data_IF_811497077176
#
_entry.id   IF_811497077176
#
_cell.length_a   1.000
_cell.length_b   1.000
_cell.length_c   1.000
_cell.angle_alpha   90.00
_cell.angle_beta   90.00
_cell.angle_gamma   90.00
#
_symmetry.space_group_name_H-M   'P 1'
#
loop_
_entity.id
_entity.type
_entity.pdbx_description
1 polymer ?
#
# COMPACT_ATOMS: atom_id res chain seq x y z
N UNK A 1 4.73 -6.13 -39.32
CA UNK A 1 4.53 -5.13 -38.65
C UNK A 1 4.13 -5.69 -37.31
N UNK A 2 4.18 -6.20 -36.28
CA UNK A 2 3.38 -6.70 -35.24
C UNK A 2 3.33 -5.55 -34.32
N UNK A 3 1.44 -5.22 -34.40
CA UNK A 3 0.96 -4.51 -33.47
C UNK A 3 1.51 -5.47 -32.02
N UNK A 4 2.76 -5.40 -31.17
CA UNK A 4 2.86 -5.96 -29.95
C UNK A 4 1.50 -5.22 -29.40
N UNK A 5 0.88 -5.55 -28.50
CA UNK A 5 0.27 -5.12 -27.12
C UNK A 5 0.57 -4.11 -26.16
N UNK A 6 0.57 -3.29 -26.23
CA UNK A 6 1.27 -2.66 -24.92
C UNK A 6 0.93 -3.83 -23.86
N UNK A 7 2.53 -3.71 -22.75
CA UNK A 7 2.99 -4.44 -21.94
C UNK A 7 1.66 -4.61 -21.09
N UNK A 8 1.26 -3.55 -20.78
CA UNK A 8 0.32 -3.59 -19.66
C UNK A 8 -1.25 -4.18 -20.13
N UNK A 9 -1.30 -4.40 -21.14
CA UNK A 9 -2.68 -5.58 -21.72
C UNK A 9 -2.19 -6.69 -22.13
N UNK A 10 -1.12 -6.82 -22.39
CA UNK A 10 -0.66 -8.21 -22.42
C UNK A 10 -0.37 -9.36 -20.65
N UNK A 11 -0.36 -8.94 -19.80
CA UNK A 11 -0.70 -9.00 -18.05
C UNK A 11 -1.73 -8.23 -17.96
N UNK A 12 -3.08 -8.66 -18.13
CA UNK A 12 -4.09 -8.28 -17.46
C UNK A 12 -4.16 -8.20 -15.84
N UNK A 13 -3.49 -9.28 -15.50
CA UNK A 13 -3.77 -9.38 -13.78
C UNK A 13 -2.78 -8.23 -12.80
N UNK A 14 -1.69 -8.14 -13.82
CA UNK A 14 -0.59 -7.03 -13.47
C UNK A 14 -1.30 -5.83 -13.69
N UNK A 15 -1.95 -5.67 -14.65
CA UNK A 15 -2.79 -4.01 -14.76
C UNK A 15 -3.94 -3.49 -13.75
N UNK A 16 -4.75 -4.91 -13.67
CA UNK A 16 -5.66 -4.85 -12.44
C UNK A 16 -4.80 -4.63 -10.94
N UNK A 17 -3.72 -5.11 -10.82
CA UNK A 17 -2.63 -4.62 -9.49
C UNK A 17 -2.04 -3.42 -9.35
N UNK A 18 -1.49 -3.06 -10.40
CA UNK A 18 -0.67 -1.42 -10.79
C UNK A 18 -2.52 -1.02 -10.61
N UNK A 19 -3.32 -0.87 -11.29
CA UNK A 19 -4.39 0.24 -11.16
C UNK A 19 -4.96 0.65 -9.88
N UNK A 20 -5.44 -0.73 -8.61
CA UNK A 20 -5.65 -0.61 -7.47
C UNK A 20 -4.21 0.08 -6.74
N UNK A 21 -3.19 0.18 -7.02
CA UNK A 21 -2.24 0.46 -6.44
C UNK A 21 -1.54 2.09 -6.90
N UNK A 22 -2.03 2.10 -7.90
CA UNK A 22 -1.39 3.96 -8.21
C UNK A 22 -2.38 4.47 -7.62
N UNK A 23 -3.85 3.66 -7.65
CA UNK A 23 -5.45 4.75 -7.41
C UNK A 23 -5.18 4.90 -5.80
N UNK A 24 -4.38 3.82 -5.08
CA UNK A 24 -4.61 3.72 -3.43
C UNK A 24 -3.15 4.93 -2.80
N UNK A 25 -1.91 4.10 -3.69
CA UNK A 25 -1.15 5.55 -3.20
C UNK A 25 -0.98 6.99 -3.56
N UNK A 26 -1.86 7.19 -4.69
CA UNK A 26 -2.42 8.80 -5.35
C UNK A 26 -2.94 9.46 -4.06
N UNK A 27 -3.86 8.53 -3.60
CA UNK A 27 -4.92 9.05 -2.73
C UNK A 27 -3.68 9.06 -1.27
N UNK A 28 -2.81 7.91 -1.01
CA UNK A 28 -1.94 8.24 0.63
C UNK A 28 -1.81 9.60 0.38
N UNK A 29 -0.51 10.02 -1.06
CA UNK A 29 0.05 11.03 -0.70
C UNK A 29 -0.75 12.17 -0.60
N UNK A 30 -1.78 12.46 -1.18
CA UNK A 30 -2.99 13.50 -0.89
C UNK A 30 -3.25 13.43 0.46
N UNK A 31 -3.27 12.61 1.52
CA UNK A 31 -3.92 12.28 2.31
C UNK A 31 -2.56 12.65 3.29
N UNK A 32 -1.08 12.37 3.19
CA UNK A 32 0.24 12.46 3.68
C UNK A 32 0.08 14.07 3.98
N UNK A 33 0.28 15.09 2.67
CA UNK A 33 0.05 16.23 2.89
C UNK A 33 -1.14 16.93 3.54
N UNK A 34 -2.63 16.35 3.58
CA UNK A 34 -3.69 16.70 3.96
C UNK A 34 -3.20 16.73 5.84
N UNK A 35 -2.87 15.57 6.02
CA UNK A 35 -2.56 15.05 7.65
C UNK A 35 -1.19 16.30 8.38
N UNK A 36 -0.32 16.47 7.66
CA UNK A 36 1.32 17.57 7.94
C UNK A 36 -0.09 18.78 8.15
N UNK A 37 -0.62 19.25 6.91
CA UNK A 37 -1.34 20.44 7.23
C UNK A 37 -2.23 20.44 8.68
N UNK A 38 -2.85 19.70 8.56
CA UNK A 38 -3.93 19.44 10.00
C UNK A 38 -2.74 19.79 10.92
N UNK A 39 -1.75 18.52 11.36
CA UNK A 39 -0.96 18.90 12.70
C UNK A 39 -0.57 20.13 12.57
N UNK A 40 0.15 20.96 11.59
CA UNK A 40 0.76 22.45 11.40
C UNK A 40 -0.59 23.03 12.13
N UNK A 41 -1.92 23.03 12.32
CA UNK A 41 -2.45 23.97 12.49
C UNK A 41 -3.26 23.99 13.34
N UNK A 42 -2.96 22.96 14.10
CA UNK A 42 -3.65 22.26 15.36
C UNK A 42 -2.49 22.97 16.51
N UNK A 43 -1.27 22.48 16.10
CA UNK A 43 0.18 22.68 16.56
C UNK A 43 1.19 23.84 16.29
N UNK A 44 0.18 25.30 16.83
CA UNK A 44 1.02 26.44 16.44
C UNK A 44 1.78 26.53 17.40
N UNK A 45 2.19 26.32 18.21
CA UNK A 45 3.73 26.51 19.17
C UNK A 45 4.77 25.79 19.30
N UNK A 46 4.08 24.21 19.08
CA UNK A 46 5.12 22.76 18.79
C UNK A 46 5.02 21.97 17.22
N UNK A 47 4.89 22.91 16.26
CA UNK A 47 4.27 22.50 14.64
C UNK A 47 6.12 21.51 14.22
N UNK A 48 7.02 22.05 15.00
CA UNK A 48 8.40 21.14 14.19
C UNK A 48 8.43 19.58 15.05
N UNK A 49 7.95 19.73 16.80
CA UNK A 49 7.93 18.67 17.35
C UNK A 49 6.86 17.76 16.94
N UNK A 50 6.41 18.18 16.89
CA UNK A 50 4.13 17.89 16.69
C UNK A 50 4.40 16.76 15.09
N UNK A 51 5.27 17.27 14.29
CA UNK A 51 5.38 16.61 12.77
C UNK A 51 6.54 15.59 12.59
N UNK A 52 8.25 16.04 13.40
CA UNK A 52 8.96 14.83 13.65
C UNK A 52 8.08 13.94 14.55
N UNK A 53 7.82 13.88 15.51
CA UNK A 53 6.67 12.52 16.53
C UNK A 53 6.04 12.14 15.71
N UNK A 54 5.08 13.00 14.01
CA UNK A 54 4.37 12.23 13.53
C UNK A 54 5.06 10.90 12.09
N UNK A 55 6.06 11.80 12.08
CA UNK A 55 6.92 11.26 10.73
C UNK A 55 7.73 9.87 11.53
N UNK A 56 8.21 9.91 12.82
CA UNK A 56 8.47 8.58 13.61
C UNK A 56 7.82 7.68 13.72
N UNK A 57 6.62 7.75 14.37
CA UNK A 57 5.46 6.83 14.32
C UNK A 57 4.92 6.12 13.47
N UNK A 58 5.66 6.92 12.07
CA UNK A 58 5.45 6.34 10.65
C UNK A 58 6.26 5.30 10.32
N UNK A 59 7.43 5.70 10.55
CA UNK A 59 8.53 4.98 10.21
C UNK A 59 8.92 3.76 11.70
N UNK A 60 8.41 3.79 12.77
CA UNK A 60 8.79 2.92 13.79
C UNK A 60 8.20 1.41 13.46
N UNK A 61 6.74 0.93 12.85
CA UNK A 61 6.16 -0.12 12.59
C UNK A 61 7.54 -1.01 11.95
N UNK A 62 7.64 -0.36 10.41
CA UNK A 62 8.39 -0.90 9.68
C UNK A 62 10.07 -1.04 10.20
N UNK A 63 10.52 -0.52 11.18
CA UNK A 63 11.72 -1.02 12.17
C UNK A 63 11.40 -1.80 13.34
N UNK A 64 10.72 -1.90 13.97
CA UNK A 64 9.95 -2.57 15.06
C UNK A 64 9.73 -4.15 14.76
N UNK A 65 8.94 -4.17 13.56
CA UNK A 65 8.19 -5.41 13.30
C UNK A 65 8.38 -5.90 12.00
N UNK A 66 9.63 -5.49 11.47
CA UNK A 66 10.82 -6.14 9.55
C UNK A 66 10.55 -7.74 10.39
N UNK A 67 11.11 -8.44 11.64
CA UNK A 67 11.04 -9.78 11.38
C UNK A 67 9.64 -10.16 11.33
N UNK A 68 8.90 -9.29 11.74
CA UNK A 68 7.20 -10.02 12.29
C UNK A 68 6.72 -10.33 11.11
N UNK A 69 7.01 -9.30 9.93
CA UNK A 69 6.13 -8.53 8.86
C UNK A 69 7.26 -9.81 7.37
N UNK A 70 8.44 -10.34 7.97
CA UNK A 70 8.93 -10.97 6.64
C UNK A 70 8.27 -12.48 7.16
N UNK A 71 8.28 -13.03 8.22
CA UNK A 71 7.33 -13.85 8.10
C UNK A 71 6.28 -14.37 8.19
N UNK A 72 5.20 -13.15 8.51
CA UNK A 72 4.11 -13.55 8.30
C UNK A 72 3.34 -13.58 6.52
N UNK A 73 4.26 -12.38 5.92
CA UNK A 73 4.46 -12.14 4.62
C UNK A 73 4.92 -13.55 3.85
N UNK A 74 5.96 -14.26 4.28
CA UNK A 74 6.16 -15.39 3.65
C UNK A 74 4.97 -16.83 3.76
N UNK A 75 4.32 -16.83 4.92
CA UNK A 75 3.42 -17.58 4.78
C UNK A 75 1.76 -17.32 4.92
N UNK A 76 2.01 -16.08 4.53
CA UNK A 76 0.16 -15.82 4.09
C UNK A 76 0.09 -15.53 2.75
N UNK A 77 -1.01 -16.15 2.25
CA UNK A 77 -1.57 -16.14 1.27
C UNK A 77 -1.45 -14.35 -0.29
N UNK A 78 -0.83 -13.97 -0.87
CA UNK A 78 -0.54 -12.56 -0.80
C UNK A 78 -2.03 -12.18 -1.74
N UNK A 79 -2.81 -12.48 -1.67
CA UNK A 79 -4.69 -11.76 -2.10
C UNK A 79 -5.17 -11.68 -0.80
N UNK A 80 -4.65 -12.75 0.11
CA UNK A 80 -5.42 -12.35 1.94
C UNK A 80 -4.53 -11.32 2.24
N UNK A 81 -3.47 -11.33 2.25
CA UNK A 81 -2.53 -10.15 3.10
C UNK A 81 -2.59 -8.86 2.21
N UNK A 82 -2.72 -8.37 0.98
CA UNK A 82 -3.36 -7.19 0.17
C UNK A 82 -4.50 -6.68 0.15
N UNK A 83 -5.36 -7.91 0.30
CA UNK A 83 -7.13 -7.15 1.26
C UNK A 83 -7.24 -6.81 2.27
N UNK A 84 -6.74 -7.51 2.82
CA UNK A 84 -6.73 -7.50 4.53
C UNK A 84 -6.00 -5.88 5.14
N UNK A 85 -4.86 -5.57 4.27
CA UNK A 85 -4.46 -4.42 4.39
C UNK A 85 -5.09 -2.91 3.99
N UNK A 86 -5.23 -3.14 3.19
CA UNK A 86 -6.25 -2.01 2.18
C UNK A 86 -7.69 -2.05 2.76
N UNK A 87 -8.45 -2.55 3.27
CA UNK A 87 -9.86 -3.01 4.19
C UNK A 87 -9.26 -2.35 5.89
N UNK A 88 -8.05 -3.07 5.66
CA UNK A 88 -8.08 -2.09 7.16
C UNK A 88 -7.58 -0.80 7.00
N UNK A 89 -7.05 -0.11 6.59
CA UNK A 89 -6.37 1.24 5.90
C UNK A 89 -7.97 1.77 5.19
N UNK A 90 -8.72 1.68 4.87
CA UNK A 90 -10.02 2.24 4.34
C UNK A 90 -10.88 2.25 5.83
N UNK A 91 -10.81 1.60 6.58
CA UNK A 91 -11.60 1.47 8.07
C UNK A 91 -10.73 2.43 8.85
N UNK A 92 -9.62 2.62 9.23
CA UNK A 92 -8.91 3.37 9.59
C UNK A 92 -9.17 4.77 8.74
N UNK A 93 -8.57 4.85 7.81
CA UNK A 93 -8.81 6.48 6.85
C UNK A 93 -10.40 6.84 7.12
N UNK A 94 -11.42 6.06 7.34
CA UNK A 94 -12.58 6.74 7.53
C UNK A 94 -12.60 6.73 8.73
N UNK A 95 -12.64 6.26 9.45
CA UNK A 95 -12.43 6.83 11.19
C UNK A 95 -12.33 8.53 11.41
N UNK A 96 -10.89 8.15 10.60
CA UNK A 96 -10.33 9.61 10.85
C UNK A 96 -10.90 10.56 9.77
N UNK A 97 -11.19 10.28 8.77
CA UNK A 97 -12.01 11.56 8.02
C UNK A 97 -13.40 11.77 8.52
N UNK A 98 -14.03 10.90 9.39
CA UNK A 98 -15.44 11.19 10.20
C UNK A 98 -14.68 11.89 11.76
N UNK A 99 -13.74 11.51 11.93
CA UNK A 99 -13.12 12.05 13.27
C UNK A 99 -12.88 13.72 12.82
N UNK A 100 -12.34 13.94 11.45
CA UNK A 100 -11.69 15.34 11.34
C UNK A 100 -13.10 16.13 11.10
N UNK A 101 -14.22 15.23 10.43
CA UNK A 101 -15.40 16.26 10.36
C UNK A 101 -16.34 16.62 11.38
N UNK A 102 -15.86 15.82 12.61
CA UNK A 102 -16.43 16.46 13.60
C UNK A 102 -15.93 17.51 14.82
N UNK A 103 -14.85 17.51 14.00
CA UNK A 103 -13.16 18.16 14.77
C UNK A 103 -13.06 17.25 16.35
N UNK A 104 -13.37 16.24 16.42
CA UNK A 104 -13.00 15.04 17.23
C UNK A 104 -11.53 14.41 17.41
N UNK A 105 -10.88 14.66 16.47
CA UNK A 105 -9.67 14.01 16.04
C UNK A 105 -8.39 15.03 16.74
N UNK A 106 -7.67 14.33 17.52
CA UNK A 106 -6.64 14.72 18.70
C UNK A 106 -5.42 14.06 18.24
N UNK A 107 -4.27 14.75 18.61
CA UNK A 107 -2.91 14.59 18.07
C UNK A 107 -2.22 13.28 18.10
N UNK A 108 -2.87 12.71 19.15
CA UNK A 108 -2.59 11.35 19.88
C UNK A 108 -3.21 9.90 19.03
N UNK A 109 -4.68 10.68 18.59
CA UNK A 109 -5.27 9.77 17.50
C UNK A 109 -4.65 9.71 16.24
N UNK A 110 -4.06 10.85 15.93
CA UNK A 110 -3.37 10.90 14.54
C UNK A 110 -2.08 10.34 14.63
N UNK A 111 -1.65 10.11 15.44
CA UNK A 111 -0.61 9.43 15.42
C UNK A 111 -0.17 7.67 15.47
N UNK A 112 -1.77 7.71 16.46
CA UNK A 112 -1.54 6.09 16.41
C UNK A 112 -2.66 5.51 15.16
N UNK A 113 -3.28 6.07 14.72
CA UNK A 113 -3.48 5.95 13.40
C UNK A 113 -2.61 5.78 12.67
N UNK A 114 -1.85 6.80 12.29
CA UNK A 114 -0.91 7.12 11.42
C UNK A 114 0.85 6.12 11.12
N UNK A 115 0.30 5.24 12.66
CA UNK A 115 1.14 4.07 12.96
C UNK A 115 0.59 3.21 12.34
N UNK A 116 -0.76 2.39 12.70
CA UNK A 116 -1.60 1.30 12.44
C UNK A 116 -1.21 1.42 10.93
N UNK A 117 -1.51 2.86 10.22
CA UNK A 117 -1.17 2.63 8.87
C UNK A 117 -0.34 2.37 8.18
N UNK A 118 0.95 2.69 8.89
CA UNK A 118 2.32 2.30 8.60
C UNK A 118 2.64 1.04 8.82
N UNK A 119 2.00 0.15 9.94
CA UNK A 119 1.88 -1.21 10.23
C UNK A 119 1.18 -1.86 8.47
N UNK A 120 -0.01 -1.16 7.86
CA UNK A 120 -0.92 -1.82 7.15
C UNK A 120 0.45 -1.70 5.66
N UNK A 121 0.92 -0.79 6.08
CA UNK A 121 1.87 -0.32 4.51
C UNK A 121 3.18 -1.75 4.48
N UNK A 122 3.66 -1.82 5.90
CA UNK A 122 5.10 -2.28 6.58
C UNK A 122 4.74 -4.01 5.84
N UNK A 123 3.32 -4.56 5.70
CA UNK A 123 2.93 -5.92 5.04
C UNK A 123 2.18 -5.56 3.76
N UNK A 124 2.32 -5.00 3.46
CA UNK A 124 1.19 -4.48 2.10
C UNK A 124 2.72 -4.63 0.87
N UNK A 125 3.30 -3.51 1.06
CA UNK A 125 4.39 -3.30 0.07
C UNK A 125 5.66 -4.34 -0.27
N UNK A 126 6.33 -5.31 0.81
CA UNK A 126 6.81 -6.40 0.74
C UNK A 126 6.07 -7.88 -0.18
N UNK A 127 4.64 -7.66 0.28
CA UNK A 127 3.48 -9.01 0.04
C UNK A 127 3.58 -8.47 -1.80
N UNK A 128 3.44 -7.20 -2.42
CA UNK A 128 3.41 -6.98 -3.58
C UNK A 128 4.86 -7.22 -4.25
N UNK A 129 6.26 -7.05 -3.72
CA UNK A 129 7.63 -7.10 -4.15
C UNK A 129 7.70 -8.74 -4.02
N UNK A 130 6.78 -9.26 -3.78
CA UNK A 130 6.69 -11.39 -3.52
C UNK A 130 5.97 -12.05 -4.41
N UNK A 131 4.54 -11.13 -4.80
CA UNK A 131 3.78 -11.54 -5.58
C UNK A 131 3.58 -11.58 -6.88
N UNK A 132 4.92 -10.35 -7.22
CA UNK A 132 4.53 -9.16 -8.86
C UNK A 132 5.48 -10.48 -10.02
N UNK A 133 6.36 -11.13 -9.42
CA UNK A 133 6.97 -12.34 -10.17
C UNK A 133 6.13 -13.60 -10.85
N UNK A 134 4.87 -13.86 -10.13
CA UNK A 134 3.66 -14.51 -9.84
C UNK A 134 2.77 -14.12 -11.51
N UNK A 135 2.79 -12.75 -11.43
CA UNK A 135 2.26 -11.74 -12.44
C UNK A 135 2.32 -11.40 -13.39
N UNK A 136 3.81 -12.01 -13.83
CA UNK A 136 4.45 -11.36 -14.95
C UNK A 136 5.50 -12.56 -15.55
N UNK A 137 5.58 -12.88 -16.62
CA UNK A 137 6.85 -13.36 -17.45
C UNK A 137 8.14 -13.15 -16.61
N UNK A 138 9.16 -14.19 -16.59
CA UNK A 138 10.50 -13.99 -15.97
C UNK A 138 10.96 -12.90 -17.19
N UNK A 139 10.80 -12.99 -18.29
CA UNK A 139 11.51 -12.22 -19.46
C UNK A 139 11.11 -10.77 -19.31
N UNK A 140 10.00 -10.32 -18.97
CA UNK A 140 9.27 -9.36 -18.40
C UNK A 140 9.27 -8.45 -16.97
N UNK A 141 9.57 -9.24 -16.17
CA UNK A 141 9.39 -8.92 -14.54
C UNK A 141 10.52 -7.64 -14.40
N UNK A 142 11.58 -7.05 -15.21
CA UNK A 142 12.37 -6.09 -15.05
C UNK A 142 11.95 -5.12 -15.70
N UNK A 143 10.70 -5.02 -16.46
CA UNK A 143 10.09 -4.52 -17.59
C UNK A 143 8.76 -3.77 -16.09
N UNK A 144 8.26 -4.82 -15.88
CA UNK A 144 7.24 -4.71 -15.57
C UNK A 144 8.07 -3.50 -13.28
N UNK A 145 8.59 -4.21 -12.98
CA UNK A 145 9.21 -3.39 -11.75
C UNK A 145 9.56 -1.96 -12.19
N UNK A 146 10.01 -1.74 -13.14
CA UNK A 146 10.54 -0.59 -13.78
C UNK A 146 9.22 0.45 -14.03
N UNK A 147 8.33 -0.33 -14.59
CA UNK A 147 6.52 0.59 -15.05
C UNK A 147 5.98 0.45 -13.57
N UNK A 148 6.57 -0.51 -12.90
CA UNK A 148 5.71 0.05 -11.10
C UNK A 148 6.18 1.12 -10.52
N UNK A 149 7.69 1.23 -10.48
CA UNK A 149 8.22 2.23 -9.40
C UNK A 149 8.10 3.61 -10.54
N UNK A 150 8.28 3.61 -11.92
CA UNK A 150 7.69 4.90 -12.70
C UNK A 150 6.40 5.47 -12.05
N UNK A 151 5.63 4.64 -12.20
CA UNK A 151 4.30 4.82 -11.94
C UNK A 151 4.29 5.10 -10.63
N UNK A 152 4.53 4.73 -9.69
CA UNK A 152 4.69 5.24 -8.18
C UNK A 152 5.15 6.35 -7.65
N UNK A 153 6.50 7.08 -8.35
CA UNK A 153 7.22 7.81 -8.34
C UNK A 153 6.23 9.65 -9.41
N UNK A 154 5.20 9.07 -10.18
CA UNK A 154 4.27 9.93 -10.99
C UNK A 154 3.31 9.91 -10.04
N UNK A 155 2.78 8.95 -9.77
CA UNK A 155 1.39 8.72 -8.54
C UNK A 155 1.29 9.82 -7.18
N UNK A 156 3.04 9.68 -6.55
CA UNK A 156 3.61 10.40 -5.66
C UNK A 156 3.25 11.57 -5.83
N UNK A 157 3.87 12.24 -6.96
CA UNK A 157 4.13 13.91 -7.44
C UNK A 157 2.88 14.18 -7.59
N UNK A 158 2.07 13.68 -8.40
CA UNK A 158 0.67 14.06 -9.03
C UNK A 158 -0.13 14.41 -8.04
N UNK A 159 0.02 12.82 -6.67
CA UNK A 159 -0.75 13.37 -5.47
C UNK A 159 -0.60 13.95 -5.01
N UNK A 160 0.91 13.92 -4.27
CA UNK A 160 1.48 15.44 -3.65
C UNK A 160 0.87 16.98 -4.05
N UNK A 161 1.14 17.27 -5.14
CA UNK A 161 0.78 18.67 -5.85
C UNK A 161 -0.80 18.77 -5.68
N UNK A 162 -1.96 17.45 -6.55
CA UNK A 162 -3.24 18.13 -6.27
C UNK A 162 -3.39 18.31 -5.10
N UNK A 163 -2.90 17.18 -3.57
CA UNK A 163 -3.23 17.33 -2.19
C UNK A 163 -3.19 18.74 -1.60
N UNK A 164 -1.83 19.25 -2.09
CA UNK A 164 -1.81 20.90 -1.61
C UNK A 164 -2.66 21.80 -2.10
N UNK A 165 -2.81 21.58 -3.15
CA UNK A 165 -3.90 22.55 -4.19
C UNK A 165 -5.22 22.28 -3.85
N UNK A 166 -5.55 21.09 -3.56
CA UNK A 166 -7.04 20.39 -3.26
C UNK A 166 -7.66 20.71 -1.43
N UNK A 167 -6.35 20.70 -0.82
CA UNK A 167 -7.28 21.45 0.64
C UNK A 167 -7.97 22.45 0.93
N UNK A 168 -7.61 23.73 -0.36
CA UNK A 168 -8.49 24.71 -0.27
C UNK A 168 -9.47 24.66 -0.13
N UNK A 169 -10.14 23.62 -1.48
CA UNK A 169 -11.40 23.73 -2.41
C UNK A 169 -12.07 22.39 -1.46
N UNK A 170 -11.71 21.15 -1.41
CA UNK A 170 -11.98 19.86 -0.68
C UNK A 170 -12.34 20.18 0.93
N UNK A 171 -11.52 20.62 1.71
CA UNK A 171 -10.86 20.50 2.69
C UNK A 171 -10.26 19.02 3.28
N UNK A 172 -9.65 18.76 4.47
CA UNK A 172 -8.62 17.86 4.88
C UNK A 172 -9.61 16.70 4.83
N UNK A 173 -10.89 16.38 5.72
CA UNK A 173 -11.79 15.79 6.00
C UNK A 173 -12.00 14.51 4.56
N UNK A 174 -12.34 15.74 3.75
CA UNK A 174 -13.08 14.74 2.36
C UNK A 174 -12.05 14.48 1.56
N UNK A 175 -10.28 14.94 1.66
CA UNK A 175 -9.54 14.42 0.75
C UNK A 175 -9.06 12.90 1.86
N UNK A 176 -9.15 12.84 3.31
CA UNK A 176 -8.74 11.83 4.06
C UNK A 176 -10.40 10.53 3.17
N UNK A 177 -10.95 11.30 3.70
CA UNK A 177 -12.26 10.24 3.24
C UNK A 177 -11.76 9.43 1.60
N UNK A 178 -11.93 10.39 0.46
CA UNK A 178 -11.24 10.51 -0.78
C UNK A 178 -10.01 8.64 -0.46
N UNK A 179 -8.91 9.09 0.58
CA UNK A 179 -8.18 8.00 0.52
C UNK A 179 -8.54 7.13 1.10
N UNK A 180 -9.91 6.60 1.54
CA UNK A 180 -10.21 5.81 2.35
C UNK A 180 -10.66 4.78 1.30
N UNK A 181 -11.75 5.67 0.08
CA UNK A 181 -12.16 4.87 -0.78
C UNK A 181 -11.37 4.47 -1.82
N UNK A 182 -10.16 5.04 -2.08
CA UNK A 182 -9.41 4.51 -2.66
C UNK A 182 -8.89 3.07 -2.51
N UNK A 183 -8.51 3.00 -0.70
CA UNK A 183 -7.98 1.91 -0.31
C UNK A 183 -9.48 0.25 -0.58
N UNK A 184 -10.62 1.13 -0.64
CA UNK A 184 -11.84 -0.04 -0.28
C UNK A 184 -11.72 -0.13 -2.29
N UNK A 185 -11.51 0.91 -3.14
CA UNK A 185 -11.16 0.49 -4.62
C UNK A 185 -10.28 -0.39 -5.03
N UNK A 186 -8.95 -0.28 -4.19
CA UNK A 186 -8.05 -1.03 -4.51
C UNK A 186 -8.16 -2.49 -3.73
N UNK A 187 -8.67 -2.28 -3.23
CA UNK A 187 -9.27 -3.89 -2.93
C UNK A 187 -10.33 -4.84 -3.30
N UNK A 188 -10.81 -4.10 -3.81
CA UNK A 188 -12.10 -5.16 -4.76
C UNK A 188 -11.54 -5.30 -5.92
N UNK A 189 -10.35 -4.58 -5.92
CA UNK A 189 -9.40 -4.90 -7.57
C UNK A 189 -8.93 -6.11 -6.98
N UNK A 190 -7.76 -6.52 -5.77
CA UNK A 190 -6.99 -7.50 -5.26
C UNK A 190 -8.19 -8.58 -5.07
N UNK A 191 -9.06 -8.44 -4.80
CA UNK A 191 -10.30 -9.52 -4.73
C UNK A 191 -10.53 -10.72 -6.21
N UNK A 192 -10.37 -9.64 -7.00
CA UNK A 192 -10.49 -10.18 -8.81
C UNK A 192 -8.99 -10.90 -9.10
N UNK A 193 -7.83 -11.15 -8.77
CA UNK A 193 -6.71 -11.48 -8.40
C UNK A 193 -6.77 -12.88 -8.63
N UNK A 194 -5.92 -13.88 -9.36
CA UNK A 194 -5.60 -15.07 -9.11
C UNK A 194 -4.30 -15.38 -9.07
N UNK A 195 -3.80 -15.50 -7.92
CA UNK A 195 -2.18 -15.80 -7.48
C UNK A 195 -2.33 -17.43 -7.91
N UNK A 196 -1.25 -17.76 -8.63
CA UNK A 196 -1.13 -19.25 -9.01
C UNK A 196 -0.24 -19.98 -7.52
N UNK A 197 -0.87 -20.51 -6.53
CA UNK A 197 0.04 -21.07 -5.00
C UNK A 197 1.03 -21.35 -5.99
N UNK A 198 2.23 -20.75 -4.71
CA UNK A 198 3.79 -21.54 -4.98
C UNK A 198 3.61 -23.15 -4.95
N UNK A 199 3.77 -23.86 -5.70
CA UNK A 199 4.15 -25.15 -5.50
C UNK A 199 4.65 -25.55 -3.88
N UNK A 200 4.03 -26.77 -3.20
CA UNK A 200 4.59 -26.61 -1.50
C UNK A 200 5.91 -26.79 -1.55
N UNK A 201 7.34 -26.34 -1.42
CA UNK A 201 8.23 -26.97 -1.23
C UNK A 201 8.34 -27.86 -0.64
N UNK A 202 7.99 -28.74 -0.58
CA UNK A 202 7.84 -30.23 0.37
C UNK A 202 8.10 -31.89 -0.06
N UNK A 203 7.76 -31.87 -1.51
CA UNK A 203 7.93 -33.32 -2.33
C UNK A 203 8.76 -33.58 -2.98
N UNK A 204 10.05 -32.68 -3.21
CA UNK A 204 11.14 -33.39 -4.67
C UNK A 204 12.46 -33.61 -3.27
N UNK A 205 12.65 -33.53 -2.29
CA UNK A 205 13.70 -34.55 -1.43
C UNK A 205 13.32 -35.77 -1.19
N UNK A 206 12.01 -36.26 -1.31
CA UNK A 206 11.76 -37.32 -0.58
C UNK A 206 11.87 -38.35 -1.98
N UNK A 207 12.18 -38.21 -3.25
CA UNK A 207 12.01 -38.91 -4.20
C UNK A 207 13.54 -39.15 -4.85
N UNK A 208 14.37 -38.17 -4.33
CA UNK A 208 16.05 -38.70 -4.88
C UNK A 208 16.52 -39.23 -3.76
N UNK A 209 16.08 -39.43 -2.49
CA UNK A 209 16.80 -40.55 -1.32
C UNK A 209 16.16 -41.77 -1.49
N UNK A 210 14.83 -41.76 -2.08
CA UNK A 210 14.20 -43.62 -1.94
C UNK A 210 14.82 -43.97 -3.31
N UNK A 211 15.56 -43.14 -4.66
CA UNK A 211 16.16 -43.67 -6.04
C UNK A 211 17.50 -44.19 -5.10
N UNK A 212 18.05 -43.83 -4.36
CA UNK A 212 19.62 -43.71 -4.73
C UNK A 212 19.86 -44.81 -3.41
N UNK A 213 18.87 -45.71 -2.55
CA UNK A 213 18.25 -46.70 -1.68
C UNK A 213 17.97 -47.72 -1.92
N UNK A 214 17.80 -48.13 -3.33
CA UNK A 214 17.13 -49.51 -3.76
C UNK A 214 18.24 -50.63 -4.90
#
# INVERSE_FOLDING_TARGET
MHSKKPFLFAHRQFFRLWLGQVTSQAGTRIYQIAIVWWILSVSKEHSGFALGAFMVAGALPSLLLFKLIGRVVDRMPAKFMLVACDLTSAALMGYVAWSLSNDTLTLGAAYLFGFLIAVAEGFFNPTITKCLPSLVSAEDLEQAVAYQASSQYLASFGGSVLGAMLIAWLGIPLLVLLNAISYVFSAIIEMTLVFPEAPADGEENNNAESASGG
#
